data_IF_398223909872
#
_entry.id   IF_398223909872
#
_cell.length_a   1.000
_cell.length_b   1.000
_cell.length_c   1.000
_cell.angle_alpha   90.00
_cell.angle_beta   90.00
_cell.angle_gamma   90.00
#
_symmetry.space_group_name_H-M   'P 1'
#
loop_
_entity.id
_entity.type
_entity.pdbx_description
1 polymer ?
#
# COMPACT_ATOMS: atom_id res chain seq x y z
N UNK A 1 27.08 49.77 -3.00
CA UNK A 1 26.36 49.19 -4.73
C UNK A 1 25.27 48.25 -4.41
N UNK A 2 24.27 48.28 -4.11
CA UNK A 2 23.17 48.23 -5.00
C UNK A 2 22.73 47.13 -5.70
N UNK A 3 22.14 46.21 -5.89
CA UNK A 3 20.51 46.22 -5.62
C UNK A 3 19.78 44.67 -5.26
N UNK A 4 18.60 44.41 -4.34
CA UNK A 4 17.51 44.87 -4.63
C UNK A 4 16.99 43.87 -5.42
N UNK A 5 15.27 42.78 -5.76
CA UNK A 5 14.72 42.96 -5.89
C UNK A 5 13.93 40.99 -6.15
N UNK A 6 13.44 40.23 -6.69
CA UNK A 6 11.74 40.98 -6.14
C UNK A 6 10.87 39.90 -6.24
N UNK A 7 10.24 39.95 -5.07
CA UNK A 7 8.84 38.78 -4.87
C UNK A 7 8.19 39.10 -6.51
N UNK A 8 7.07 37.87 -6.35
CA UNK A 8 6.06 38.45 -7.78
C UNK A 8 5.47 37.20 -8.18
N UNK A 9 4.76 36.19 -7.48
CA UNK A 9 2.79 36.51 -8.10
C UNK A 9 2.55 35.12 -9.08
N UNK A 10 2.11 34.45 -8.87
CA UNK A 10 1.30 33.87 -9.91
C UNK A 10 0.01 33.50 -9.00
N UNK A 11 -0.62 34.64 -8.78
CA UNK A 11 -2.40 33.72 -7.92
C UNK A 11 -3.20 33.96 -9.31
N UNK A 12 -4.35 32.84 -9.38
CA UNK A 12 -5.52 33.13 -10.23
C UNK A 12 -6.07 32.79 -11.51
N UNK A 13 -7.02 31.42 -11.42
CA UNK A 13 -7.71 31.85 -12.30
C UNK A 13 -8.43 30.31 -12.61
N UNK A 14 -10.08 30.05 -12.71
CA UNK A 14 -10.86 30.40 -12.18
C UNK A 14 -12.42 29.63 -12.03
N UNK A 15 -13.25 30.05 -11.31
CA UNK A 15 -14.33 30.36 -11.76
C UNK A 15 -15.59 28.95 -12.13
N UNK A 16 -16.69 28.66 -12.40
CA UNK A 16 -18.02 28.80 -11.28
C UNK A 16 -18.99 28.03 -11.78
N UNK A 17 -19.85 27.66 -10.47
CA UNK A 17 -21.38 27.25 -11.49
C UNK A 17 -22.19 27.01 -10.10
N UNK A 18 -22.99 28.01 -10.01
CA UNK A 18 -24.18 28.39 -9.88
C UNK A 18 -24.87 26.83 -9.17
N UNK A 19 -25.58 26.67 -8.02
CA UNK A 19 -26.56 27.86 -7.45
C UNK A 19 -28.09 27.40 -7.91
N UNK A 20 -28.70 26.61 -7.17
CA UNK A 20 -30.28 26.58 -6.36
C UNK A 20 -30.30 26.44 -5.36
N UNK A 21 -31.38 27.30 -3.93
CA UNK A 21 -31.39 26.43 -2.82
C UNK A 21 -32.86 26.30 -3.29
N UNK A 22 -33.74 26.22 -2.09
CA UNK A 22 -35.29 26.40 -1.55
C UNK A 22 -35.40 25.38 -0.19
N UNK A 23 -36.19 25.47 0.72
CA UNK A 23 -37.10 25.67 1.28
C UNK A 23 -37.28 24.29 2.64
N UNK A 24 -37.50 24.95 3.83
CA UNK A 24 -37.70 24.38 4.66
C UNK A 24 -39.21 24.24 4.41
N UNK A 25 -39.67 22.69 4.99
CA UNK A 25 -40.98 22.73 5.84
C UNK A 25 -41.22 21.57 6.70
N UNK A 26 -41.62 21.34 7.92
CA UNK A 26 -42.03 20.63 8.76
C UNK A 26 -43.64 19.57 8.00
N UNK A 27 -43.37 18.40 8.90
CA UNK A 27 -44.92 17.69 8.47
C UNK A 27 -44.81 16.35 9.20
N UNK A 28 -45.29 16.23 10.48
CA UNK A 28 -45.96 14.61 10.95
C UNK A 28 -45.97 13.16 10.52
N UNK A 29 -45.22 12.72 11.44
CA UNK A 29 -46.39 11.05 11.18
C UNK A 29 -46.60 10.48 10.26
N UNK A 30 -46.24 8.89 10.05
CA UNK A 30 -46.96 7.87 10.56
C UNK A 30 -46.00 6.40 10.49
N UNK A 31 -46.76 5.71 11.25
CA UNK A 31 -46.01 4.16 11.20
C UNK A 31 -46.52 2.89 10.08
N UNK A 32 -45.46 2.45 9.65
CA UNK A 32 -45.83 1.57 8.96
C UNK A 32 -45.09 0.70 9.04
N UNK A 33 -44.46 -0.68 9.94
CA UNK A 33 -43.93 -1.53 10.08
C UNK A 33 -43.64 -2.80 8.70
N UNK A 34 -42.19 -3.26 8.16
CA UNK A 34 -42.21 -3.73 7.35
C UNK A 34 -40.54 -4.21 7.39
N UNK A 35 -40.38 -5.54 7.88
CA UNK A 35 -38.44 -5.92 8.18
C UNK A 35 -38.40 -5.79 6.66
N UNK A 36 -36.82 -5.43 6.25
CA UNK A 36 -36.48 -5.67 4.72
C UNK A 36 -34.73 -5.45 5.35
N UNK A 37 -34.11 -6.65 6.16
CA UNK A 37 -32.95 -6.58 6.82
C UNK A 37 -32.50 -6.69 5.14
N UNK A 38 -31.86 -6.03 4.45
CA UNK A 38 -31.03 -5.59 3.54
C UNK A 38 -29.61 -5.30 4.01
N UNK A 39 -29.03 -6.17 4.84
CA UNK A 39 -27.62 -6.01 5.00
C UNK A 39 -26.74 -5.45 3.49
N UNK A 40 -26.88 -3.73 4.17
CA UNK A 40 -26.07 -3.10 2.73
C UNK A 40 -24.53 -2.73 3.51
N UNK A 41 -23.97 -4.07 2.97
CA UNK A 41 -22.71 -4.20 3.00
C UNK A 41 -22.25 -2.18 2.56
N UNK A 42 -22.10 -1.43 3.11
CA UNK A 42 -21.63 -0.16 3.01
C UNK A 42 -20.06 -0.62 2.35
N UNK A 43 -20.25 -0.78 1.54
CA UNK A 43 -18.96 -0.10 0.71
C UNK A 43 -18.65 1.20 1.05
N UNK A 44 -17.44 1.41 1.75
CA UNK A 44 -17.08 2.41 2.27
C UNK A 44 -16.36 2.89 0.91
N UNK A 45 -16.65 3.96 0.06
CA UNK A 45 -15.56 4.16 -1.01
C UNK A 45 -14.56 4.21 -0.33
N UNK A 46 -13.71 3.75 -0.06
CA UNK A 46 -12.12 4.33 0.77
C UNK A 46 -11.60 4.56 0.17
N UNK A 47 -11.29 6.22 0.29
CA UNK A 47 -10.29 6.86 -0.99
C UNK A 47 -8.72 6.32 -0.38
N UNK A 48 -7.67 6.08 -1.58
CA UNK A 48 -6.26 6.17 -0.33
C UNK A 48 -6.23 7.14 0.58
N UNK A 49 -5.72 6.47 1.45
CA UNK A 49 -5.15 7.40 3.02
C UNK A 49 -4.21 7.77 2.88
N UNK A 50 -3.13 8.28 2.14
CA UNK A 50 -1.68 8.81 2.08
C UNK A 50 -1.30 8.74 3.63
N UNK A 51 -1.90 10.13 4.59
CA UNK A 51 -1.44 9.94 5.72
C UNK A 51 -1.36 9.09 6.61
N UNK A 52 -2.54 8.53 6.34
CA UNK A 52 -2.12 6.94 7.08
C UNK A 52 -0.85 6.07 7.25
N UNK A 53 -0.59 6.13 5.28
CA UNK A 53 0.30 4.82 5.04
C UNK A 53 1.51 5.60 5.35
N UNK A 54 1.95 7.24 5.12
CA UNK A 54 3.23 7.55 5.60
C UNK A 54 2.99 7.35 7.15
N UNK A 55 2.36 7.60 8.37
CA UNK A 55 2.31 7.34 9.37
C UNK A 55 2.88 6.27 9.67
N UNK A 56 2.06 5.02 9.36
CA UNK A 56 2.65 3.83 8.95
C UNK A 56 4.11 2.88 8.58
N UNK A 57 4.54 3.94 7.77
CA UNK A 57 6.20 3.77 6.92
C UNK A 57 7.26 3.29 8.08
N UNK A 58 7.35 4.37 9.04
CA UNK A 58 8.19 3.88 9.85
C UNK A 58 7.74 2.89 10.70
N UNK A 59 6.81 2.03 10.27
CA UNK A 59 7.24 0.76 10.92
C UNK A 59 8.53 -0.20 10.24
N UNK A 60 8.88 0.26 9.35
CA UNK A 60 9.66 -0.36 8.19
C UNK A 60 10.69 0.05 8.49
N UNK A 61 12.23 -0.75 8.58
CA UNK A 61 13.43 -0.13 8.76
C UNK A 61 14.26 0.57 8.01
N UNK A 62 14.14 1.86 7.68
CA UNK A 62 15.16 2.37 6.44
C UNK A 62 14.52 2.43 5.12
N UNK A 63 13.07 2.64 5.24
CA UNK A 63 12.16 2.30 4.02
C UNK A 63 12.64 3.29 3.21
N UNK A 64 12.56 3.22 1.67
CA UNK A 64 13.05 3.22 0.68
C UNK A 64 11.98 3.22 -0.35
N UNK A 65 10.95 4.10 -0.71
CA UNK A 65 9.42 4.10 -1.58
C UNK A 65 10.07 4.54 -2.69
N UNK A 66 9.69 3.63 -3.41
CA UNK A 66 9.20 3.75 -4.98
C UNK A 66 7.33 4.23 -5.08
N UNK A 67 7.76 5.20 -6.55
CA UNK A 67 6.12 4.75 -6.87
C UNK A 67 6.18 4.63 -8.46
N UNK A 68 4.92 3.52 -9.02
CA UNK A 68 4.68 2.87 -9.98
C UNK A 68 3.50 3.50 -10.56
N UNK A 69 2.94 4.28 -11.33
CA UNK A 69 1.63 4.29 -12.29
C UNK A 69 1.37 3.65 -13.29
N UNK A 70 0.75 2.65 -13.27
CA UNK A 70 0.72 1.57 -13.99
C UNK A 70 -0.23 1.89 -15.27
N UNK A 71 -1.32 2.95 -14.69
CA UNK A 71 -2.38 3.91 -15.93
C UNK A 71 -1.37 4.71 -16.65
N UNK A 72 -0.11 5.42 -16.41
CA UNK A 72 0.16 6.23 -16.88
C UNK A 72 1.90 5.79 -17.43
N UNK A 73 2.48 4.92 -17.00
CA UNK A 73 3.50 4.35 -18.00
C UNK A 73 3.72 3.13 -18.15
N UNK A 74 4.44 3.24 -19.45
CA UNK A 74 4.66 1.33 -19.49
C UNK A 74 5.35 0.68 -18.62
N UNK A 75 5.00 -0.78 -19.03
CA UNK A 75 5.50 -1.83 -17.86
C UNK A 75 7.13 -1.82 -18.27
N UNK A 76 7.59 -2.08 -19.46
CA UNK A 76 8.98 -2.14 -19.40
C UNK A 76 9.96 -0.59 -19.05
N UNK A 77 9.31 0.55 -18.63
CA UNK A 77 9.62 1.64 -18.03
C UNK A 77 9.76 1.35 -16.25
N UNK A 78 9.08 0.88 -16.17
CA UNK A 78 8.35 0.40 -14.51
C UNK A 78 9.51 -0.23 -14.31
N UNK A 79 9.54 -1.87 -14.48
CA UNK A 79 10.64 -2.71 -14.79
C UNK A 79 12.21 -1.88 -15.02
N UNK A 80 12.27 -1.48 -15.72
CA UNK A 80 14.12 -0.47 -15.75
C UNK A 80 14.11 0.29 -14.77
N UNK A 81 13.41 1.19 -14.27
CA UNK A 81 13.73 2.15 -12.72
C UNK A 81 13.82 0.90 -11.49
N UNK A 82 12.68 -0.11 -11.59
CA UNK A 82 12.83 -1.26 -10.31
C UNK A 82 13.93 -1.84 -10.61
N UNK A 83 14.73 -2.30 -11.39
CA UNK A 83 15.86 -3.10 -11.96
C UNK A 83 17.26 -2.08 -11.41
N UNK A 84 16.85 -0.86 -12.17
CA UNK A 84 17.97 0.02 -11.77
C UNK A 84 18.00 0.55 -9.96
N UNK A 85 16.93 1.06 -9.44
CA UNK A 85 17.29 1.11 -8.15
C UNK A 85 17.69 -0.48 -7.26
N UNK A 86 17.20 -1.38 -7.74
CA UNK A 86 17.64 -2.85 -6.74
C UNK A 86 19.03 -2.42 -7.10
N UNK A 87 19.90 -2.65 -8.03
CA UNK A 87 20.92 -2.47 -8.55
C UNK A 87 21.87 -1.51 -7.63
N UNK A 88 21.21 -0.21 -7.81
CA UNK A 88 21.41 0.92 -7.08
C UNK A 88 22.07 0.41 -5.29
N UNK A 89 20.96 -0.46 -4.70
CA UNK A 89 20.53 -0.69 -3.20
C UNK A 89 21.50 -2.19 -2.99
N UNK A 90 21.49 -2.80 -3.95
CA UNK A 90 22.81 -4.25 -4.04
C UNK A 90 24.01 -3.99 -3.06
N UNK A 91 24.24 -5.07 -2.75
CA UNK A 91 25.70 -5.52 -2.61
C UNK A 91 27.00 -4.97 -3.23
N UNK A 92 26.57 -4.02 -4.32
CA UNK A 92 27.46 -3.97 -5.50
C UNK A 92 28.24 -5.33 -6.19
N UNK A 93 28.55 -6.29 -5.67
CA UNK A 93 28.85 -7.62 -6.09
C UNK A 93 28.00 -8.11 -7.52
N UNK A 94 29.12 -8.35 -8.60
CA UNK A 94 28.42 -8.99 -9.54
C UNK A 94 29.24 -10.36 -9.95
N UNK A 95 28.16 -11.16 -10.55
CA UNK A 95 28.16 -12.66 -11.29
C UNK A 95 28.45 -12.48 -12.34
N UNK A 96 28.71 -12.20 -13.85
CA UNK A 96 28.85 -12.10 -14.62
C UNK A 96 27.77 -10.56 -14.72
N UNK A 97 26.94 -10.23 -15.52
CA UNK A 97 25.46 -9.35 -15.41
C UNK A 97 24.58 -8.99 -14.30
N UNK A 98 24.83 -10.37 -13.22
CA UNK A 98 23.71 -10.86 -12.58
C UNK A 98 24.18 -9.64 -11.21
N UNK A 99 23.94 -8.64 -10.59
CA UNK A 99 24.03 -7.91 -9.60
C UNK A 99 23.39 -9.10 -8.28
N UNK A 100 23.87 -9.46 -7.51
CA UNK A 100 24.35 -10.15 -6.28
C UNK A 100 23.76 -9.10 -5.09
N UNK A 101 22.52 -9.40 -4.61
CA UNK A 101 21.57 -8.60 -3.53
C UNK A 101 22.67 -8.80 -2.28
N UNK A 102 22.58 -8.15 -1.05
CA UNK A 102 23.00 -7.88 0.17
C UNK A 102 22.95 -9.44 0.82
N UNK A 103 23.47 -9.90 1.22
CA UNK A 103 23.54 -11.22 2.53
C UNK A 103 22.46 -10.80 3.40
N UNK A 104 21.58 -12.25 3.04
CA UNK A 104 20.19 -12.04 3.79
C UNK A 104 20.27 -12.70 5.24
N UNK A 105 19.37 -11.69 6.02
CA UNK A 105 19.93 -11.85 7.53
C UNK A 105 19.21 -13.45 8.05
N UNK A 106 19.09 -13.79 8.53
CA UNK A 106 18.21 -14.97 9.09
C UNK A 106 17.00 -14.89 9.24
N UNK A 107 16.09 -15.51 9.03
CA UNK A 107 14.67 -15.61 8.83
C UNK A 107 14.03 -15.00 9.95
N UNK A 108 14.61 -15.48 11.19
CA UNK A 108 13.70 -14.86 12.66
C UNK A 108 14.44 -13.07 12.84
N UNK A 109 15.33 -12.25 11.68
CA UNK A 109 15.81 -11.08 11.81
C UNK A 109 14.97 -10.24 10.82
N UNK A 110 14.46 -8.97 11.14
CA UNK A 110 14.24 -8.10 10.25
C UNK A 110 15.49 -8.26 9.06
N UNK A 111 15.39 -7.50 7.93
CA UNK A 111 16.25 -6.98 6.60
C UNK A 111 16.91 -5.26 7.16
N UNK A 112 17.98 -4.95 6.86
CA UNK A 112 18.26 -3.35 7.23
C UNK A 112 17.86 -2.64 7.07
N UNK A 113 16.92 -2.67 5.39
CA UNK A 113 16.13 -1.92 4.87
C UNK A 113 15.02 -2.44 4.18
N UNK A 114 14.29 -1.52 4.00
CA UNK A 114 13.05 -2.29 3.35
C UNK A 114 12.76 -1.69 1.65
N UNK A 115 12.90 -2.48 0.83
CA UNK A 115 12.21 -1.57 -0.36
C UNK A 115 11.00 -1.63 -0.43
N UNK A 116 9.99 -0.36 -0.50
CA UNK A 116 8.68 -0.09 -0.36
C UNK A 116 8.23 0.16 -2.02
N UNK A 117 6.98 -0.12 -2.54
CA UNK A 117 5.98 -0.22 -4.02
C UNK A 117 5.39 0.63 -3.46
N UNK A 118 4.71 1.90 -3.51
CA UNK A 118 3.95 2.28 -4.03
C UNK A 118 2.72 2.18 -5.54
N UNK A 119 2.06 1.13 -5.47
CA UNK A 119 1.51 0.66 -7.48
C UNK A 119 0.06 1.21 -7.21
N UNK A 120 0.44 2.55 -8.41
CA UNK A 120 -1.04 2.93 -8.20
C UNK A 120 -1.74 1.79 -9.96
N UNK A 121 -3.20 1.31 -9.72
CA UNK A 121 -3.73 0.88 -10.56
C UNK A 121 -4.88 1.89 -11.83
N UNK A 122 -5.85 0.89 -12.05
CA UNK A 122 -7.41 1.71 -12.81
C UNK A 122 -7.84 2.18 -11.67
N UNK A 123 -9.29 3.22 -11.87
CA UNK A 123 -10.06 3.53 -11.26
C UNK A 123 -9.84 4.21 -9.61
N UNK A 124 -8.60 4.34 -9.36
CA UNK A 124 -8.31 4.68 -7.97
C UNK A 124 -7.74 3.70 -7.04
N UNK A 125 -6.99 2.52 -8.01
CA UNK A 125 -6.74 1.46 -7.16
C UNK A 125 -5.26 1.80 -6.85
N UNK A 126 -5.08 1.84 -5.26
CA UNK A 126 -3.99 2.14 -5.25
C UNK A 126 -3.28 1.06 -3.88
N UNK A 127 -1.83 0.56 -3.72
CA UNK A 127 -1.86 -0.60 -2.61
C UNK A 127 -0.20 -0.07 -2.31
N UNK A 128 0.40 0.12 -1.30
CA UNK A 128 1.85 -0.08 -0.70
C UNK A 128 2.29 -1.74 -0.72
N UNK A 129 3.24 -2.11 -1.37
CA UNK A 129 3.75 -3.56 -1.44
C UNK A 129 5.84 -3.18 -0.07
N UNK A 130 5.33 -4.13 0.72
CA UNK A 130 6.72 -3.80 1.58
C UNK A 130 7.73 -5.14 0.89
N UNK A 131 8.83 -5.31 0.58
CA UNK A 131 9.55 -6.09 -0.05
C UNK A 131 10.94 -6.04 1.06
N UNK A 132 11.75 -6.94 1.23
CA UNK A 132 13.08 -7.12 1.74
C UNK A 132 13.81 -6.45 0.91
N UNK A 133 14.93 -5.78 1.40
CA UNK A 133 16.20 -4.97 0.08
C UNK A 133 17.19 -6.88 -0.20
N UNK A 134 17.19 -7.64 0.99
CA UNK A 134 18.44 -8.78 0.52
C UNK A 134 17.89 -9.56 0.04
N UNK A 135 16.55 -9.84 -0.33
CA UNK A 135 15.85 -11.39 -1.16
C UNK A 135 14.51 -10.94 -1.74
N UNK A 136 14.17 -9.72 -1.70
CA UNK A 136 13.30 -8.78 -2.99
C UNK A 136 11.69 -9.73 -2.53
N UNK A 137 11.95 -10.77 -1.26
CA UNK A 137 10.23 -11.01 -1.07
C UNK A 137 9.60 -9.98 -0.47
N UNK A 138 8.31 -10.38 -1.28
CA UNK A 138 6.96 -9.18 -0.57
C UNK A 138 6.76 -9.88 0.46
N UNK A 139 6.87 -9.27 1.93
CA UNK A 139 6.02 -9.40 2.97
C UNK A 139 4.77 -8.92 3.71
N UNK A 140 4.47 -8.14 2.89
CA UNK A 140 3.11 -7.25 3.22
C UNK A 140 2.73 -6.01 2.07
N UNK A 141 1.09 -5.61 2.61
CA UNK A 141 0.83 -5.11 1.76
C UNK A 141 -0.40 -4.21 2.45
N UNK A 142 -0.34 -2.34 2.34
CA UNK A 142 -1.04 -1.69 2.32
C UNK A 142 -2.48 -1.48 1.69
N UNK A 143 -3.51 -1.68 2.20
CA UNK A 143 -4.90 -1.49 1.38
C UNK A 143 -5.05 0.01 1.30
N UNK A 144 -5.93 -0.16 0.46
CA UNK A 144 -6.47 1.01 0.08
C UNK A 144 -7.04 1.97 1.09
N UNK A 145 -7.03 1.88 2.32
CA UNK A 145 -7.84 2.68 3.55
C UNK A 145 -6.32 2.68 4.30
N UNK A 146 -5.16 2.62 4.17
CA UNK A 146 -3.77 2.49 4.70
C UNK A 146 -3.74 1.03 5.54
N UNK A 147 -4.62 0.39 5.71
CA UNK A 147 -4.03 -0.70 6.93
C UNK A 147 -3.19 -1.75 6.26
N UNK A 148 -2.35 -1.97 6.54
CA UNK A 148 -1.51 -3.11 6.76
C UNK A 148 -1.46 -4.68 6.87
N UNK A 149 -1.34 -5.01 6.07
CA UNK A 149 -1.09 -6.83 5.97
C UNK A 149 -0.10 -7.41 6.13
N UNK A 150 0.43 -7.97 6.90
CA UNK A 150 2.01 -8.97 6.65
C UNK A 150 2.31 -9.95 7.48
N UNK A 151 3.26 -10.75 6.94
CA UNK A 151 3.82 -12.23 7.35
C UNK A 151 4.46 -11.31 9.28
N UNK A 152 4.69 -10.29 9.44
CA UNK A 152 5.13 -9.45 10.41
C UNK A 152 4.46 -9.70 11.69
N UNK A 153 4.71 -10.11 12.89
CA UNK A 153 3.83 -9.41 14.22
C UNK A 153 4.16 -8.39 14.71
N UNK A 154 3.22 -7.20 14.76
CA UNK A 154 3.09 -5.91 15.22
C UNK A 154 1.86 -6.01 15.70
N UNK A 155 1.89 -5.04 16.71
CA UNK A 155 0.14 -4.42 17.15
C UNK A 155 -0.66 -3.21 16.25
N UNK A 156 -0.23 -2.81 15.21
CA UNK A 156 -0.62 -2.06 14.22
C UNK A 156 -0.50 -3.09 12.42
N UNK A 157 -0.51 -3.72 12.77
CA UNK A 157 -0.04 -4.86 11.53
C UNK A 157 -1.34 -6.06 11.54
N UNK A 158 -1.82 -6.35 10.61
CA UNK A 158 -3.01 -7.24 10.80
C UNK A 158 -2.00 -8.25 9.89
N UNK A 159 -2.15 -9.80 11.00
CA UNK A 159 -1.02 -10.90 10.20
C UNK A 159 -1.73 -11.54 9.36
N UNK A 160 -0.84 -11.88 8.16
CA UNK A 160 -1.24 -12.38 7.08
C UNK A 160 -1.53 -14.37 8.08
N UNK A 161 -2.53 -15.13 7.58
CA UNK A 161 -3.12 -16.67 7.67
C UNK A 161 -2.19 -17.29 6.68
N UNK A 162 -1.91 -16.95 5.77
CA UNK A 162 -1.13 -18.17 5.03
C UNK A 162 0.11 -17.46 5.05
N UNK A 163 1.66 -18.28 4.47
CA UNK A 163 2.89 -18.51 4.35
C UNK A 163 2.91 -17.67 3.06
N UNK A 164 4.08 -17.35 3.12
CA UNK A 164 4.92 -16.22 2.16
C UNK A 164 5.16 -17.03 1.01
N UNK A 165 5.02 -18.62 0.74
CA UNK A 165 5.93 -19.68 0.07
C UNK A 165 4.91 -19.86 -0.70
N UNK A 166 4.50 -20.17 -2.50
CA UNK A 166 3.65 -20.19 -3.30
C UNK A 166 2.86 -21.46 -2.97
N UNK A 167 3.78 -22.54 -2.38
CA UNK A 167 2.54 -23.64 -1.92
C UNK A 167 1.45 -23.33 -1.45
N UNK A 168 1.84 -22.21 -0.40
CA UNK A 168 0.88 -21.79 0.54
C UNK A 168 -0.30 -20.75 -0.29
N UNK A 169 0.22 -20.03 -0.90
CA UNK A 169 -0.51 -19.00 -1.75
C UNK A 169 -1.57 -19.55 -2.81
N UNK A 170 -0.80 -20.80 -3.34
CA UNK A 170 -1.49 -20.97 -4.33
C UNK A 170 -2.93 -22.17 -3.84
N UNK A 171 -2.88 -22.46 -2.39
CA UNK A 171 -3.79 -23.50 -1.56
C UNK A 171 -2.92 -24.94 -1.13
N UNK A 172 -2.04 -25.58 -1.60
CA UNK A 172 -1.45 -26.38 -1.89
C UNK A 172 -1.20 -27.13 -0.22
N UNK A 173 -1.04 -25.64 0.65
CA UNK A 173 -0.75 -25.82 2.00
C UNK A 173 -2.10 -25.81 2.67
N UNK A 174 -3.45 -25.27 2.08
CA UNK A 174 -4.46 -25.36 2.76
C UNK A 174 -5.53 -26.43 2.97
N UNK A 175 -5.10 -27.84 2.46
CA UNK A 175 -5.60 -29.56 3.06
C UNK A 175 -5.98 -28.91 4.53
N UNK A 176 -7.26 -28.67 4.78
CA UNK A 176 -7.71 -28.95 5.86
C UNK A 176 -7.18 -30.20 6.45
N UNK A 177 -6.22 -30.37 7.55
CA UNK A 177 -5.84 -30.91 8.14
C UNK A 177 -6.90 -30.70 10.03
N UNK A 178 -7.89 -31.32 10.28
CA UNK A 178 -8.26 -31.51 11.75
C UNK A 178 -8.00 -32.86 12.47
N UNK A 179 -6.38 -31.76 12.81
CA UNK A 179 -5.59 -32.70 13.86
C UNK A 179 -5.30 -31.75 14.77
N UNK A 180 -6.42 -31.91 15.46
CA UNK A 180 -5.52 -31.70 17.17
C UNK A 180 -4.23 -30.97 17.58
N UNK A 181 -4.34 -29.69 18.02
CA UNK A 181 -3.64 -29.50 19.42
C UNK A 181 -4.17 -30.04 20.44
N UNK A 182 -3.69 -30.88 20.86
CA UNK A 182 -3.03 -31.46 22.03
C UNK A 182 -1.52 -30.75 22.75
N UNK A 183 -1.29 -30.37 23.95
CA UNK A 183 -0.19 -29.85 24.18
C UNK A 183 0.63 -31.18 24.90
N UNK A 184 1.92 -31.11 24.37
CA UNK A 184 2.93 -32.27 25.28
C UNK A 184 3.50 -30.85 26.31
#
# INVERSE_FOLDING_TARGET
>A
MSARGSDGDLKAAAALATGVGCGAVEGRERVGREGNDVSHKRHVNATWNEDRVNTTTHLWANPTVLRFDFVREAYHAILRTFIAFITSTSSMLRVYDIVILKIQRPVSEAPESWNMAHLIGRDGDETMLSMRDDNLYVLGFANRSGDWHAHLFREDVTPLKINDNYGSLLGAGHRGSPLANRPC
#
